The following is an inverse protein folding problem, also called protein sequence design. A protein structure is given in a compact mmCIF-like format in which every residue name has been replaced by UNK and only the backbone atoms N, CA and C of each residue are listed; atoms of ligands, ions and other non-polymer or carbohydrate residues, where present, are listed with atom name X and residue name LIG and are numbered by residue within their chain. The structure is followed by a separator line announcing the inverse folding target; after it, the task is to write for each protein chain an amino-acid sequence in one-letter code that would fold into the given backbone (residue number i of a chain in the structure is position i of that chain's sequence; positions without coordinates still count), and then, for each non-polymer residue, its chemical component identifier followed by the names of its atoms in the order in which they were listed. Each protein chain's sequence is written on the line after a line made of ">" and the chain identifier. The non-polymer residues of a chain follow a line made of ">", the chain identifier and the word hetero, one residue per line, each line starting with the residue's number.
data_IF_092085560855
#
_entry.id   IF_092085560855
#
_cell.length_a   1.000
_cell.length_b   1.000
_cell.length_c   1.000
_cell.angle_alpha   90.00
_cell.angle_beta   90.00
_cell.angle_gamma   90.00
#
_symmetry.space_group_name_H-M   'P 1'
#
loop_
_entity.id
_entity.type
_entity.pdbx_description
1 polymer ?
#
# COMPACT_ATOMS: atom_id res chain seq x y z
N UNK A 1 7.55 28.76 -2.51
CA UNK A 1 6.30 28.42 -2.02
C UNK A 1 5.51 28.76 -3.18
N UNK A 2 5.00 27.38 -3.36
CA UNK A 2 3.68 27.08 -3.93
C UNK A 2 3.21 26.11 -3.63
N UNK A 3 1.87 26.54 -2.66
CA UNK A 3 0.96 25.47 -1.79
C UNK A 3 0.56 24.19 -2.19
N UNK A 4 0.75 23.11 -1.74
CA UNK A 4 0.42 22.26 -1.58
C UNK A 4 -0.78 22.37 -1.63
N UNK A 5 -1.98 21.91 -2.69
CA UNK A 5 -2.92 22.16 -3.25
C UNK A 5 -4.04 21.01 -2.00
N UNK A 6 -4.56 22.10 -0.79
CA UNK A 6 -5.43 21.49 -0.03
C UNK A 6 -6.27 21.29 -0.54
N UNK A 7 -6.40 19.68 0.09
CA UNK A 7 -7.88 18.95 -0.70
C UNK A 7 -9.06 19.53 -0.23
N UNK A 8 -10.11 20.10 -0.70
CA UNK A 8 -11.53 20.58 -0.15
C UNK A 8 -12.38 19.41 0.69
N UNK A 9 -12.41 19.34 1.96
CA UNK A 9 -13.22 18.64 2.42
C UNK A 9 -14.45 18.08 1.77
N UNK A 10 -15.21 16.98 1.62
CA UNK A 10 -16.13 16.84 0.76
C UNK A 10 -17.41 16.36 1.86
N UNK A 11 -18.48 17.18 1.77
CA UNK A 11 -19.76 17.23 2.83
C UNK A 11 -20.71 16.25 2.25
N UNK A 12 -21.69 15.93 2.37
CA UNK A 12 -22.78 15.07 1.70
C UNK A 12 -24.19 15.49 2.92
N UNK A 13 -24.99 15.59 2.19
CA UNK A 13 -26.41 16.07 2.51
C UNK A 13 -27.18 15.05 2.66
N UNK A 14 -28.35 14.62 3.65
CA UNK A 14 -29.12 13.62 3.85
C UNK A 14 -30.32 14.64 4.36
N UNK A 15 -31.07 14.67 3.99
CA UNK A 15 -32.42 15.56 4.27
C UNK A 15 -33.82 15.09 3.35
N UNK A 16 -34.92 15.17 4.37
CA UNK A 16 -36.17 14.35 3.21
C UNK A 16 -36.99 16.08 3.17
N UNK A 17 -37.05 16.63 3.76
CA UNK A 17 -37.32 18.34 3.41
C UNK A 17 -36.56 19.11 2.00
N UNK A 18 -37.56 18.97 1.16
CA UNK A 18 -36.66 19.62 -0.51
C UNK A 18 -36.21 20.90 -0.35
N UNK A 19 -37.55 21.75 0.24
CA UNK A 19 -36.76 23.54 0.76
C UNK A 19 -35.21 23.34 1.29
N UNK A 20 -35.25 22.79 2.73
CA UNK A 20 -34.14 22.39 3.45
C UNK A 20 -33.16 22.34 2.61
N UNK A 21 -33.16 21.29 2.10
CA UNK A 21 -31.94 19.94 1.45
C UNK A 21 -31.68 21.19 0.10
N UNK A 22 -32.71 22.02 -0.60
CA UNK A 22 -32.30 22.95 -1.70
C UNK A 22 -31.50 24.26 -1.05
N UNK A 23 -32.18 24.61 -0.20
CA UNK A 23 -31.82 25.57 0.83
C UNK A 23 -30.41 25.42 0.96
N UNK A 24 -30.32 24.88 1.78
CA UNK A 24 -28.67 24.12 2.23
C UNK A 24 -27.55 23.86 0.93
N UNK A 25 -28.08 23.46 -0.03
CA UNK A 25 -27.45 23.20 -1.29
C UNK A 25 -26.73 24.48 -1.84
N UNK A 26 -28.03 25.26 -2.28
CA UNK A 26 -27.91 27.01 -2.91
C UNK A 26 -27.56 27.66 -2.09
N UNK A 27 -27.51 27.99 -0.68
CA UNK A 27 -27.62 29.84 0.19
C UNK A 27 -26.09 29.08 0.66
N UNK A 28 -24.88 28.36 0.12
CA UNK A 28 -23.93 28.26 0.77
C UNK A 28 -23.02 27.99 -0.46
N UNK A 29 -22.22 28.91 -0.64
CA UNK A 29 -20.70 29.29 -1.38
C UNK A 29 -19.93 27.92 -0.83
N UNK A 30 -20.01 26.67 -1.46
CA UNK A 30 -19.40 25.57 -1.00
C UNK A 30 -17.85 25.74 -0.93
N UNK A 31 -17.66 26.11 -2.50
CA UNK A 31 -16.23 25.62 -2.91
C UNK A 31 -15.44 27.06 -2.28
N UNK A 32 -15.90 28.14 -2.52
CA UNK A 32 -15.23 29.61 -2.14
C UNK A 32 -15.18 29.36 -0.30
N UNK A 33 -15.68 28.68 0.44
CA UNK A 33 -15.97 28.20 1.81
C UNK A 33 -14.92 26.97 2.20
N UNK A 34 -14.11 26.26 1.16
CA UNK A 34 -13.24 25.55 0.99
C UNK A 34 -13.69 24.38 1.38
N UNK A 35 -14.98 23.61 0.64
CA UNK A 35 -15.61 22.60 1.04
C UNK A 35 -15.98 22.21 -0.42
N UNK A 36 -16.47 21.00 -0.77
CA UNK A 36 -16.94 20.50 -2.14
C UNK A 36 -17.85 19.60 -1.74
N UNK A 37 -19.01 20.56 -2.03
CA UNK A 37 -20.34 19.38 -1.73
C UNK A 37 -20.82 18.04 -2.75
N UNK A 38 -20.61 17.17 -2.51
CA UNK A 38 -20.41 15.81 -3.57
C UNK A 38 -21.10 15.32 -3.36
N UNK A 39 -23.02 15.21 -3.26
CA UNK A 39 -24.10 14.84 -3.24
C UNK A 39 -25.26 15.15 -2.16
N UNK A 40 -26.52 14.57 -2.46
CA UNK A 40 -27.15 14.63 -1.75
C UNK A 40 -28.30 13.71 -1.73
N UNK A 41 -29.42 13.08 -0.16
CA UNK A 41 -30.11 12.21 -0.63
C UNK A 41 -31.44 12.81 0.43
N UNK A 42 -32.44 11.86 -0.19
CA UNK A 42 -33.60 12.69 0.56
C UNK A 42 -34.51 11.63 1.98
N UNK A 43 -33.63 10.74 2.14
CA UNK A 43 -34.06 9.15 2.98
C UNK A 43 -32.20 8.47 3.22
N UNK A 44 -31.84 7.86 4.06
CA UNK A 44 -31.01 6.82 4.26
C UNK A 44 -30.98 6.30 3.58
N UNK A 45 -31.57 5.21 3.29
CA UNK A 45 -31.45 4.27 2.44
C UNK A 45 -30.77 4.61 0.62
N UNK A 46 -31.29 5.57 0.49
CA UNK A 46 -30.60 6.55 -1.26
C UNK A 46 -29.25 7.22 -0.46
N UNK A 47 -29.25 7.70 0.32
CA UNK A 47 -27.71 8.12 1.21
C UNK A 47 -26.82 6.65 1.24
N UNK A 48 -26.80 5.78 1.81
CA UNK A 48 -26.26 5.02 2.03
C UNK A 48 -24.70 4.49 0.75
N UNK A 49 -25.44 3.94 0.04
CA UNK A 49 -24.80 3.42 -1.61
C UNK A 49 -24.19 4.54 -1.95
N UNK A 50 -24.49 6.17 -1.29
CA UNK A 50 -23.92 7.26 -2.17
C UNK A 50 -22.80 7.80 -1.68
N UNK A 51 -22.81 7.53 -0.34
CA UNK A 51 -22.02 7.54 0.80
C UNK A 51 -21.03 6.55 0.72
N UNK A 52 -21.03 5.32 0.28
CA UNK A 52 -19.95 4.39 0.26
C UNK A 52 -19.12 4.71 -1.05
N UNK A 53 -20.04 5.18 -2.01
CA UNK A 53 -19.09 5.42 -3.53
C UNK A 53 -18.27 7.15 -3.62
N UNK A 54 -18.84 7.75 -2.85
CA UNK A 54 -18.54 9.24 -2.41
C UNK A 54 -17.19 9.16 -1.51
N UNK A 55 -17.24 8.51 -0.87
CA UNK A 55 -16.69 8.54 0.89
C UNK A 55 -16.51 10.08 1.62
N UNK A 56 -17.35 10.61 1.98
CA UNK A 56 -17.63 11.94 2.42
C UNK A 56 -16.57 12.45 3.42
N UNK A 57 -15.96 13.63 3.40
CA UNK A 57 -15.05 13.93 4.92
C UNK A 57 -16.15 14.15 6.24
N UNK A 58 -17.41 14.99 5.81
CA UNK A 58 -18.18 15.41 6.49
C UNK A 58 -19.42 15.10 6.31
N UNK A 59 -20.64 14.04 6.84
CA UNK A 59 -21.77 13.53 6.67
C UNK A 59 -23.17 14.89 7.57
N UNK A 60 -23.82 15.41 6.65
CA UNK A 60 -24.97 16.49 7.58
C UNK A 60 -26.13 15.38 6.98
N UNK A 61 -26.89 15.03 8.57
CA UNK A 61 -28.11 14.40 8.11
C UNK A 61 -29.39 14.77 9.08
N UNK A 62 -30.66 14.94 8.65
CA UNK A 62 -31.75 15.06 9.27
C UNK A 62 -31.58 13.46 10.36
N UNK A 63 -32.21 13.64 11.49
CA UNK A 63 -32.74 12.48 12.39
C UNK A 63 -34.09 11.70 11.45
N UNK A 64 -35.37 12.58 11.54
CA UNK A 64 -36.52 12.26 10.96
C UNK A 64 -36.49 12.09 9.30
N UNK A 65 -36.23 10.55 8.76
CA UNK A 65 -36.35 10.48 7.45
C UNK A 65 -36.92 9.36 7.11
N UNK A 66 -38.15 9.23 6.02
CA UNK A 66 -38.38 8.29 5.37
C UNK A 66 -37.57 6.57 5.13
N UNK A 67 -38.18 5.79 5.80
CA UNK A 67 -37.16 4.56 5.11
C UNK A 67 -36.43 4.08 6.14
N UNK A 68 -34.67 4.83 6.33
CA UNK A 68 -34.06 4.89 7.15
C UNK A 68 -34.01 6.18 7.49
N UNK A 69 -33.70 6.30 9.12
CA UNK A 69 -33.39 7.77 10.37
C UNK A 69 -32.09 8.35 9.96
N UNK A 70 -31.81 9.16 10.30
CA UNK A 70 -30.89 9.70 10.37
C UNK A 70 -29.41 9.19 11.42
N UNK A 71 -30.43 8.58 12.61
CA UNK A 71 -29.16 8.10 13.51
C UNK A 71 -28.90 6.88 12.90
N UNK A 72 -29.98 5.85 12.43
CA UNK A 72 -29.53 4.61 11.98
C UNK A 72 -28.19 4.81 10.53
N UNK A 73 -28.43 5.65 10.04
CA UNK A 73 -27.56 5.87 8.92
C UNK A 73 -26.44 6.22 9.39
N UNK A 74 -26.26 7.34 10.38
CA UNK A 74 -25.05 7.35 11.44
C UNK A 74 -24.66 6.60 12.10
N UNK A 75 -24.94 5.34 12.65
CA UNK A 75 -24.69 4.38 13.12
C UNK A 75 -23.79 3.26 11.95
N UNK A 76 -24.55 3.15 10.55
CA UNK A 76 -23.76 2.37 9.64
C UNK A 76 -22.51 3.20 9.01
N UNK A 77 -22.73 4.81 8.70
CA UNK A 77 -21.49 5.59 8.24
C UNK A 77 -20.54 5.26 9.60
N UNK A 78 -20.63 5.80 10.63
CA UNK A 78 -19.50 5.23 11.56
C UNK A 78 -19.01 3.86 11.65
N UNK A 79 -19.25 2.83 11.66
CA UNK A 79 -18.90 1.24 11.61
C UNK A 79 -18.12 1.04 10.32
N UNK A 80 -18.31 1.56 9.02
CA UNK A 80 -17.91 1.03 8.03
C UNK A 80 -16.85 1.99 7.49
N UNK A 81 -17.05 3.36 7.79
CA UNK A 81 -16.79 5.01 7.31
C UNK A 81 -15.89 5.57 8.67
N UNK A 82 -14.91 4.86 9.52
CA UNK A 82 -14.73 5.65 11.09
C UNK A 82 -14.36 6.87 10.48
N UNK A 83 -13.64 7.11 9.68
CA UNK A 83 -13.03 8.38 9.51
C UNK A 83 -14.66 9.56 8.86
N UNK A 84 -15.32 9.14 8.59
CA UNK A 84 -17.05 9.98 8.46
C UNK A 84 -17.24 11.08 9.60
N UNK A 85 -16.94 12.16 9.27
CA UNK A 85 -17.36 13.08 10.61
C UNK A 85 -19.19 13.44 10.16
N UNK A 86 -20.01 13.21 11.35
CA UNK A 86 -21.48 13.10 11.29
C UNK A 86 -21.36 14.44 11.83
N UNK A 87 -22.66 15.50 11.34
CA UNK A 87 -23.26 16.53 11.71
C UNK A 87 -24.55 15.92 11.91
N UNK A 88 -25.64 16.10 13.28
CA UNK A 88 -26.61 15.86 12.96
C UNK A 88 -27.63 17.08 12.88
N UNK A 89 -28.71 17.27 11.98
CA UNK A 89 -29.69 18.10 12.07
C UNK A 89 -31.13 17.86 12.66
N UNK A 90 -31.82 18.12 13.54
CA UNK A 90 -33.10 17.88 14.62
C UNK A 90 -34.17 18.86 14.70
N UNK A 91 -35.24 18.82 14.89
CA UNK A 91 -36.23 19.21 14.96
C UNK A 91 -36.29 19.27 16.61
N UNK A 92 -37.14 20.23 16.95
CA UNK A 92 -37.56 21.02 18.51
C UNK A 92 -37.91 19.40 19.52
N UNK A 93 -37.67 18.91 20.66
CA UNK A 93 -37.50 18.83 21.87
C UNK A 93 -37.10 17.40 22.20
N UNK A 94 -36.13 16.24 21.29
CA UNK A 94 -36.23 15.34 21.56
C UNK A 94 -34.40 14.91 22.18
N UNK A 95 -34.36 15.73 23.74
CA UNK A 95 -33.36 14.78 24.54
C UNK A 95 -32.74 13.49 24.46
N UNK A 96 -33.96 12.38 23.88
CA UNK A 96 -33.01 11.14 23.66
C UNK A 96 -32.49 11.06 22.53
N UNK A 97 -32.59 11.74 21.69
CA UNK A 97 -31.94 11.53 19.88
C UNK A 97 -30.62 11.97 20.27
N UNK A 98 -30.25 13.27 21.13
CA UNK A 98 -29.17 14.14 21.23
C UNK A 98 -28.12 12.84 22.41
N UNK A 99 -29.01 12.26 23.34
CA UNK A 99 -28.35 11.18 23.76
C UNK A 99 -27.97 9.90 23.03
N UNK A 100 -28.43 9.51 22.23
CA UNK A 100 -28.69 8.51 21.26
C UNK A 100 -27.70 8.85 20.26
N UNK A 101 -27.59 10.04 19.44
CA UNK A 101 -26.39 10.40 19.16
C UNK A 101 -25.19 10.53 19.39
N UNK A 102 -25.07 11.46 20.65
CA UNK A 102 -23.15 11.03 21.19
C UNK A 102 -22.90 9.62 21.48
N UNK A 103 -23.88 8.95 21.85
CA UNK A 103 -23.57 7.30 21.63
C UNK A 103 -23.08 7.23 20.68
N UNK A 104 -23.45 7.30 19.35
CA UNK A 104 -22.89 6.81 18.25
C UNK A 104 -21.41 7.66 17.98
N UNK A 105 -21.28 8.68 18.53
CA UNK A 105 -19.84 9.40 18.30
C UNK A 105 -20.44 10.53 17.07
N UNK A 106 -21.48 11.07 16.96
CA UNK A 106 -21.42 11.77 16.05
C UNK A 106 -20.86 13.85 16.69
N UNK A 107 -20.38 14.00 15.55
CA UNK A 107 -19.26 15.42 16.03
C UNK A 107 -20.01 16.40 16.57
N UNK A 108 -21.32 16.84 15.63
CA UNK A 108 -21.61 17.71 15.94
C UNK A 108 -23.40 17.56 16.31
N UNK A 109 -24.35 18.66 16.77
CA UNK A 109 -25.83 18.52 16.45
C UNK A 109 -26.56 19.77 16.73
N UNK A 110 -26.92 19.72 15.79
CA UNK A 110 -27.68 21.29 15.63
C UNK A 110 -29.51 21.22 15.66
N UNK A 111 -29.86 22.56 16.33
CA UNK A 111 -31.64 22.30 16.59
C UNK A 111 -32.28 23.14 15.09
N UNK A 112 -33.09 22.80 14.79
CA UNK A 112 -33.97 23.13 13.92
C UNK A 112 -34.57 24.24 13.96
N UNK A 113 -35.22 25.86 13.57
CA UNK A 113 -34.18 26.12 12.24
C UNK A 113 -32.75 26.42 12.17
N UNK A 114 -32.30 26.09 11.42
CA UNK A 114 -30.81 26.15 11.31
C UNK A 114 -30.44 27.33 10.43
N UNK A 115 -30.13 28.37 10.29
CA UNK A 115 -29.39 29.29 9.10
C UNK A 115 -28.34 28.66 8.99
N UNK A 116 -27.92 29.23 7.47
CA UNK A 116 -26.77 29.08 6.90
C UNK A 116 -25.44 29.08 7.94
N UNK A 117 -25.38 30.21 8.23
CA UNK A 117 -24.21 30.72 9.01
C UNK A 117 -23.87 29.64 10.73
N UNK A 118 -24.88 28.97 10.90
CA UNK A 118 -25.15 28.44 12.18
C UNK A 118 -24.46 27.12 11.30
N UNK A 119 -24.46 26.78 10.20
CA UNK A 119 -24.09 25.61 9.64
C UNK A 119 -23.02 25.23 9.43
N UNK A 120 -22.61 26.88 8.87
CA UNK A 120 -21.47 26.70 8.19
C UNK A 120 -20.31 26.80 9.42
N UNK A 121 -20.40 27.25 10.67
CA UNK A 121 -19.88 27.58 11.48
C UNK A 121 -19.84 25.80 12.66
N UNK A 122 -20.65 25.42 12.70
CA UNK A 122 -20.42 23.85 13.13
C UNK A 122 -20.04 22.94 12.09
N UNK A 123 -20.03 23.50 10.54
CA UNK A 123 -19.05 22.47 9.73
C UNK A 123 -17.51 23.28 9.66
N UNK A 124 -17.49 24.05 9.99
CA UNK A 124 -15.95 24.64 10.14
C UNK A 124 -15.25 24.20 11.36
N UNK A 125 -15.77 24.21 12.74
CA UNK A 125 -15.62 23.09 13.83
C UNK A 125 -15.28 22.19 13.83
N UNK A 126 -16.05 21.58 13.09
CA UNK A 126 -15.79 19.65 12.67
C UNK A 126 -14.30 19.98 11.32
N UNK A 127 -14.25 20.67 10.64
CA UNK A 127 -13.47 20.68 9.06
C UNK A 127 -11.68 21.00 10.49
N UNK A 128 -11.72 21.53 11.14
CA UNK A 128 -10.57 21.81 12.35
C UNK A 128 -10.57 20.55 12.63
N UNK A 129 -11.19 19.94 13.02
CA UNK A 129 -11.05 18.69 14.42
C UNK A 129 -10.37 17.67 13.34
N UNK A 130 -10.90 17.47 12.05
CA UNK A 130 -10.54 16.88 10.77
C UNK A 130 -9.00 17.17 10.42
N UNK A 131 -8.51 18.52 10.13
CA UNK A 131 -7.49 18.60 9.77
C UNK A 131 -6.28 18.47 10.79
N UNK A 132 -7.00 19.06 12.40
CA UNK A 132 -5.97 18.81 13.90
C UNK A 132 -5.84 16.91 13.63
N UNK A 133 -6.55 16.11 13.48
CA UNK A 133 -6.42 14.77 13.37
C UNK A 133 -5.51 14.40 11.75
N UNK A 134 -5.51 14.87 10.90
CA UNK A 134 -4.61 14.47 9.90
C UNK A 134 -3.26 14.90 9.90
N UNK A 135 -3.19 16.23 10.60
CA UNK A 135 -1.80 16.63 10.70
C UNK A 135 -0.97 16.07 11.51
N UNK A 136 -2.11 15.77 12.73
CA UNK A 136 -1.03 15.16 14.04
C UNK A 136 -0.68 13.07 13.42
N UNK A 137 -1.50 12.66 12.20
CA UNK A 137 -1.04 11.56 11.78
C UNK A 137 0.07 11.77 11.03
N UNK A 138 -0.02 12.72 9.83
CA UNK A 138 1.19 12.81 8.90
C UNK A 138 2.20 13.31 9.69
N UNK A 139 1.99 14.23 10.81
CA UNK A 139 3.47 14.69 12.02
C UNK A 139 4.59 13.22 12.36
N UNK A 140 3.37 12.09 13.08
CA UNK A 140 3.64 10.69 13.92
C UNK A 140 4.53 10.08 12.62
N UNK A 141 3.45 9.81 10.98
CA UNK A 141 4.16 9.29 9.92
C UNK A 141 5.24 9.77 9.87
N UNK A 142 5.85 10.95 9.23
CA UNK A 142 6.80 11.82 8.80
C UNK A 142 8.25 11.38 10.20
N UNK A 143 7.61 11.17 11.46
CA UNK A 143 8.53 10.95 12.38
C UNK A 143 8.98 9.45 11.91
N UNK A 144 7.76 8.76 11.91
CA UNK A 144 8.13 7.40 11.94
C UNK A 144 9.04 6.73 10.50
N UNK A 145 8.54 7.91 9.74
CA UNK A 145 9.70 7.29 8.57
C UNK A 145 11.41 7.79 8.53
N UNK A 146 11.33 9.34 8.96
CA UNK A 146 12.98 9.58 9.77
C UNK A 146 13.05 8.70 10.52
N UNK A 147 12.89 7.91 11.71
CA UNK A 147 13.22 7.17 12.76
C UNK A 147 13.53 5.76 11.86
N UNK A 148 12.99 5.02 10.70
CA UNK A 148 12.80 3.94 10.32
C UNK A 148 14.31 4.35 9.04
N UNK A 149 14.54 5.22 8.57
CA UNK A 149 15.59 5.53 7.57
C UNK A 149 16.59 5.72 8.35
N UNK A 150 16.53 6.43 9.23
CA UNK A 150 18.18 6.71 10.44
C UNK A 150 18.35 5.38 10.65
N UNK A 151 17.53 4.47 11.32
CA UNK A 151 17.85 3.13 11.64
C UNK A 151 18.94 2.37 10.65
N UNK A 152 17.86 2.32 9.36
CA UNK A 152 18.58 1.74 8.29
C UNK A 152 19.93 2.40 7.67
N UNK A 153 20.14 3.70 7.97
CA UNK A 153 21.22 3.98 7.74
C UNK A 153 22.54 4.02 8.68
N UNK A 154 22.04 3.85 10.25
CA UNK A 154 22.76 3.02 10.82
C UNK A 154 23.38 1.68 10.76
N UNK A 155 22.00 0.87 10.84
CA UNK A 155 22.73 -0.57 10.00
C UNK A 155 23.62 -0.86 8.53
N UNK A 156 23.09 -0.07 8.14
CA UNK A 156 23.92 -0.11 6.88
C UNK A 156 25.30 0.33 7.42
N UNK A 157 25.91 1.61 7.87
CA UNK A 157 27.46 1.23 8.51
C UNK A 157 28.22 0.73 9.14
N UNK A 158 27.02 -0.32 10.34
CA UNK A 158 27.08 -1.54 10.99
C UNK A 158 27.73 -3.01 10.11
N UNK A 159 26.99 -2.77 9.24
CA UNK A 159 27.41 -4.23 8.18
C UNK A 159 28.50 -3.99 7.20
N UNK A 160 28.10 -3.01 6.59
CA UNK A 160 29.06 -2.06 5.53
C UNK A 160 30.78 -2.42 5.72
N UNK A 161 30.75 -1.95 7.14
CA UNK A 161 32.47 -2.12 7.58
C UNK A 161 33.41 -0.98 7.12
N UNK A 162 32.75 0.02 6.11
CA UNK A 162 33.13 1.03 5.72
C UNK A 162 33.58 2.17 6.59
N UNK A 163 32.64 2.02 7.80
CA UNK A 163 32.64 3.11 8.83
C UNK A 163 33.78 2.55 10.29
N UNK A 164 34.50 3.16 10.60
CA UNK A 164 35.28 3.44 11.71
C UNK A 164 34.07 2.63 12.84
N UNK A 165 34.87 1.95 13.88
CA UNK A 165 33.87 1.56 15.01
C UNK A 165 33.37 2.87 15.90
N UNK A 166 34.20 3.99 15.68
CA UNK A 166 34.08 5.57 16.27
C UNK A 166 33.08 6.41 16.19
N UNK A 167 32.98 6.18 14.36
CA UNK A 167 31.82 6.32 13.88
C UNK A 167 30.79 6.59 14.14
N UNK A 168 31.06 5.18 13.82
CA UNK A 168 29.40 4.33 14.16
C UNK A 168 28.99 4.49 15.04
N UNK A 169 29.82 4.47 16.81
CA UNK A 169 29.00 4.79 17.70
C UNK A 169 28.88 6.04 17.80
N UNK A 170 29.06 7.19 17.18
CA UNK A 170 28.63 8.05 17.48
C UNK A 170 27.44 8.39 17.46
N UNK A 171 27.01 8.23 15.71
CA UNK A 171 25.96 8.12 14.89
C UNK A 171 25.07 7.05 16.28
N UNK A 172 25.17 5.80 16.49
CA UNK A 172 24.45 5.13 17.47
C UNK A 172 23.89 5.84 18.37
N UNK A 173 25.33 6.81 19.35
CA UNK A 173 24.52 7.50 20.44
C UNK A 173 23.43 8.46 20.36
N UNK A 174 23.39 9.23 19.35
CA UNK A 174 22.56 9.99 18.19
C UNK A 174 21.72 9.82 18.66
N UNK A 175 21.06 8.64 18.25
CA UNK A 175 19.92 7.66 18.30
C UNK A 175 19.59 6.45 19.37
N UNK A 176 20.14 6.89 20.55
CA UNK A 176 20.36 6.29 22.03
C UNK A 176 20.53 4.76 22.12
N UNK A 177 21.59 4.60 20.92
CA UNK A 177 21.61 3.00 20.96
C UNK A 177 22.76 2.75 21.57
N UNK A 178 22.87 1.69 22.16
CA UNK A 178 24.36 1.21 22.68
C UNK A 178 24.77 0.02 21.74
N UNK A 179 25.95 0.11 21.59
CA UNK A 179 26.65 -0.77 20.66
C UNK A 179 27.67 -1.62 21.16
N UNK A 180 28.31 -1.25 22.34
CA UNK A 180 29.04 -2.75 22.97
C UNK A 180 28.27 -3.62 23.47
N UNK A 181 28.79 -4.81 23.29
CA UNK A 181 28.10 -5.98 23.48
C UNK A 181 29.73 -6.96 23.82
N UNK A 182 29.57 -7.87 24.05
CA UNK A 182 31.07 -9.49 24.31
C UNK A 182 30.55 -10.34 23.41
N UNK A 183 29.25 -10.41 22.35
CA UNK A 183 29.36 -11.48 20.94
C UNK A 183 28.09 -10.51 20.30
N UNK A 184 28.02 -11.23 19.09
CA UNK A 184 27.15 -10.07 17.81
C UNK A 184 26.92 -11.81 17.20
N UNK A 185 25.31 -11.39 16.71
CA UNK A 185 24.85 -11.93 15.43
C UNK A 185 24.22 -11.27 14.86
N UNK A 186 24.22 -11.98 13.52
CA UNK A 186 22.86 -11.11 12.12
C UNK A 186 21.79 -12.56 12.27
N UNK A 187 20.71 -11.62 12.42
CA UNK A 187 19.13 -12.20 11.54
C UNK A 187 18.73 -11.34 10.59
N UNK A 188 18.50 -12.15 9.66
CA UNK A 188 17.83 -12.06 8.23
C UNK A 188 16.48 -12.69 8.50
N UNK A 189 15.63 -11.76 7.94
CA UNK A 189 13.96 -12.23 7.72
C UNK A 189 13.46 -11.09 7.03
N UNK A 190 12.73 -12.48 5.90
CA UNK A 190 11.79 -12.32 4.63
C UNK A 190 10.63 -12.61 5.41
N UNK A 191 9.27 -12.21 5.19
CA UNK A 191 8.06 -12.14 5.34
C UNK A 191 7.42 -12.45 4.14
N UNK A 192 6.43 -13.64 4.10
CA UNK A 192 5.52 -13.89 2.55
C UNK A 192 4.70 -13.69 3.23
N UNK A 193 3.63 -12.86 2.15
CA UNK A 193 2.29 -12.80 2.52
C UNK A 193 1.16 -13.38 1.14
N UNK A 194 0.28 -13.96 1.45
CA UNK A 194 -0.58 -14.82 0.68
C UNK A 194 -1.56 -13.47 0.05
N UNK A 195 -2.29 -12.98 0.77
CA UNK A 195 -3.43 -11.69 -0.21
C UNK A 195 -3.03 -10.51 -1.07
N UNK A 196 -4.05 -10.25 -1.30
CA UNK A 196 -4.02 -9.01 -1.81
C UNK A 196 -2.92 -7.53 -1.25
N UNK A 197 -2.95 -6.85 -2.57
CA UNK A 197 -2.06 -5.66 -2.34
C UNK A 197 -2.53 -4.69 -1.22
N UNK A 198 -3.37 -4.55 -0.70
CA UNK A 198 -3.78 -3.58 0.00
C UNK A 198 -3.54 -4.16 1.92
N UNK A 199 -3.93 -5.15 2.00
CA UNK A 199 -3.67 -5.65 3.22
C UNK A 199 -2.22 -5.82 3.64
N UNK A 200 -1.44 -5.88 2.65
CA UNK A 200 0.04 -6.43 2.76
C UNK A 200 0.91 -5.28 3.30
N UNK A 201 0.69 -3.99 3.20
CA UNK A 201 1.51 -2.86 3.57
C UNK A 201 0.77 -2.85 4.98
N UNK A 202 -0.27 -3.11 5.51
CA UNK A 202 -0.96 -2.79 7.01
C UNK A 202 -0.58 -4.41 7.93
N UNK A 203 -0.53 -5.41 7.21
CA UNK A 203 0.50 -6.04 7.88
C UNK A 203 1.65 -6.02 8.11
N UNK A 204 2.43 -5.54 7.26
CA UNK A 204 3.85 -5.23 7.25
C UNK A 204 4.61 -3.63 8.55
N UNK A 205 3.22 -3.08 8.19
CA UNK A 205 3.55 -2.08 9.11
C UNK A 205 3.38 -2.57 10.35
N UNK A 206 2.15 -2.74 11.05
CA UNK A 206 1.77 -3.78 11.88
C UNK A 206 2.71 -4.66 12.26
N UNK A 207 3.66 -5.12 11.74
CA UNK A 207 4.52 -6.27 12.24
C UNK A 207 6.13 -5.20 12.53
N UNK A 208 6.45 -4.11 11.78
CA UNK A 208 7.30 -3.62 12.62
C UNK A 208 7.19 -2.46 13.73
N UNK A 209 5.64 -2.15 13.71
CA UNK A 209 5.31 -1.74 15.37
C UNK A 209 5.34 -2.80 16.42
N UNK A 210 4.92 -4.18 16.19
CA UNK A 210 5.09 -5.20 16.62
C UNK A 210 6.95 -5.27 17.32
N UNK A 211 7.15 -5.57 16.36
CA UNK A 211 9.02 -5.55 16.69
C UNK A 211 9.56 -4.69 17.56
N UNK A 212 8.65 -3.51 16.81
CA UNK A 212 9.51 -2.32 17.81
C UNK A 212 8.97 -2.46 19.59
N UNK A 213 8.01 -2.70 19.79
CA UNK A 213 7.15 -2.77 21.15
C UNK A 213 8.45 -3.80 21.90
N UNK A 214 7.94 -5.19 20.91
CA UNK A 214 8.73 -6.19 21.22
C UNK A 214 10.38 -6.02 22.20
N UNK A 215 11.29 -5.18 21.03
CA UNK A 215 12.59 -4.63 21.40
C UNK A 215 12.82 -3.72 22.59
N UNK A 216 11.72 -2.83 22.54
CA UNK A 216 11.45 -1.63 23.56
C UNK A 216 12.20 -1.70 24.97
N UNK A 217 12.31 -2.98 25.64
CA UNK A 217 12.48 -3.42 26.62
C UNK A 217 14.26 -3.96 26.91
N UNK A 218 14.70 -3.60 25.47
CA UNK A 218 16.24 -4.11 25.92
C UNK A 218 16.81 -3.82 24.19
N UNK A 219 18.19 -2.99 24.97
CA UNK A 219 19.09 -2.57 23.95
C UNK A 219 19.93 -3.75 23.07
N UNK A 220 19.53 -4.34 23.14
CA UNK A 220 20.57 -6.13 22.94
C UNK A 220 19.74 -6.58 21.58
N UNK A 221 19.23 -5.50 20.58
CA UNK A 221 18.77 -5.99 19.27
C UNK A 221 18.68 -4.56 18.67
N UNK A 222 19.39 -4.43 17.33
CA UNK A 222 19.10 -3.33 16.36
C UNK A 222 18.07 -4.32 15.44
N UNK A 223 17.00 -3.73 15.11
CA UNK A 223 16.01 -4.06 13.98
C UNK A 223 15.98 -2.62 12.90
N UNK A 224 16.73 -2.92 11.77
CA UNK A 224 16.27 -2.57 10.55
C UNK A 224 15.29 -3.58 9.60
N UNK A 225 14.35 -2.36 9.25
CA UNK A 225 13.57 -2.64 7.66
C UNK A 225 14.08 -2.60 6.70
N UNK A 226 14.44 -3.16 5.86
CA UNK A 226 15.93 -2.99 3.96
C UNK A 226 14.59 -2.99 3.14
N UNK A 227 13.61 -3.11 3.22
CA UNK A 227 12.05 -3.12 2.25
C UNK A 227 10.99 -3.62 2.37
N UNK A 228 9.92 -3.87 2.18
CA UNK A 228 8.51 -4.56 2.47
C UNK A 228 8.89 -6.45 2.49
N UNK A 229 8.47 -6.29 4.41
CA UNK A 229 8.86 -7.48 4.06
C UNK A 229 10.23 -8.41 4.73
N UNK A 230 11.02 -7.39 4.84
CA UNK A 230 12.68 -7.96 4.59
C UNK A 230 13.15 -6.86 6.08
N UNK A 231 13.53 -7.74 6.68
CA UNK A 231 13.88 -7.15 8.26
C UNK A 231 15.67 -7.94 8.37
N UNK A 232 16.56 -7.25 8.59
CA UNK A 232 17.59 -7.33 8.99
C UNK A 232 17.82 -6.96 10.62
N UNK A 233 18.25 -7.92 11.22
CA UNK A 233 18.74 -7.41 13.00
C UNK A 233 20.62 -7.97 13.39
N UNK A 234 20.61 -6.39 14.24
CA UNK A 234 21.97 -6.85 14.87
C UNK A 234 21.44 -7.44 15.81
N UNK A 235 21.71 -8.46 16.53
CA UNK A 235 21.90 -9.28 17.76
C UNK A 235 23.19 -9.09 18.71
N UNK A 236 22.92 -8.44 20.13
CA UNK A 236 23.73 -8.44 20.96
C UNK A 236 23.80 -9.11 22.30
N UNK A 237 25.36 -9.42 22.73
CA UNK A 237 25.41 -10.20 24.01
C UNK A 237 25.57 -9.04 24.70
N UNK A 238 24.89 -8.96 25.93
CA UNK A 238 25.63 -7.45 26.81
C UNK A 238 24.13 -8.02 28.34
N UNK A 239 24.73 -7.38 29.29
CA UNK A 239 23.64 -7.17 30.29
C UNK A 239 23.25 -8.73 30.87
N UNK A 240 24.02 -9.79 30.94
CA UNK A 240 23.59 -11.38 30.99
C UNK A 240 22.65 -11.86 30.67
N UNK A 241 22.21 -11.18 29.08
CA UNK A 241 21.31 -11.69 28.37
C UNK A 241 22.41 -12.42 26.80
N UNK A 242 22.28 -13.67 26.97
CA UNK A 242 23.07 -14.36 25.89
C UNK A 242 22.58 -14.48 24.20
N UNK A 243 23.52 -14.84 23.51
CA UNK A 243 22.94 -14.75 22.05
C UNK A 243 21.78 -15.87 21.79
N UNK A 244 21.90 -17.17 22.54
CA UNK A 244 20.71 -18.31 22.66
C UNK A 244 19.60 -17.85 23.29
N UNK A 245 19.58 -17.17 24.43
CA UNK A 245 18.07 -15.98 24.62
C UNK A 245 17.41 -15.62 24.37
N UNK A 246 18.36 -14.92 23.48
CA UNK A 246 17.98 -13.46 22.27
C UNK A 246 17.47 -14.80 21.50
N UNK A 247 17.96 -15.70 20.58
CA UNK A 247 17.65 -16.33 19.78
C UNK A 247 15.97 -17.13 19.84
N UNK A 248 15.78 -17.78 21.15
CA UNK A 248 15.21 -18.71 21.63
C UNK A 248 13.47 -17.69 22.13
N UNK A 249 13.84 -16.42 22.49
CA UNK A 249 12.73 -15.69 22.47
C UNK A 249 12.04 -14.68 21.03
N UNK A 250 13.39 -14.45 20.04
CA UNK A 250 12.47 -14.27 18.79
C UNK A 250 11.93 -14.93 18.23
N UNK A 251 12.70 -16.24 18.08
CA UNK A 251 11.69 -17.82 17.75
C UNK A 251 10.42 -17.67 18.29
N UNK A 252 10.61 -17.80 19.16
CA UNK A 252 8.95 -17.70 19.71
C UNK A 252 8.03 -16.55 19.59
N UNK A 253 8.59 -15.57 19.61
CA UNK A 253 7.90 -14.59 19.36
C UNK A 253 7.33 -14.25 17.36
N UNK A 254 8.34 -15.22 16.75
CA UNK A 254 8.05 -15.38 15.20
C UNK A 254 6.81 -15.60 15.36
N UNK A 255 7.11 -17.07 16.07
CA UNK A 255 5.94 -18.01 15.98
C UNK A 255 4.90 -17.82 16.04
N UNK A 256 4.81 -17.09 17.34
CA UNK A 256 3.34 -16.45 18.31
C UNK A 256 2.49 -15.64 17.23
N UNK A 257 3.51 -14.35 16.62
CA UNK A 257 2.97 -13.41 16.08
C UNK A 257 2.81 -13.90 14.30
N UNK A 258 3.70 -14.36 13.69
CA UNK A 258 3.23 -14.57 12.61
C UNK A 258 2.58 -15.72 12.30
N UNK A 259 2.63 -16.80 12.96
CA UNK A 259 1.93 -17.94 12.44
C UNK A 259 0.90 -18.88 13.27
N UNK A 260 0.81 -17.97 14.24
CA UNK A 260 -0.16 -18.37 15.72
C UNK A 260 -1.49 -17.04 14.84
N UNK A 261 -0.58 -15.85 15.37
CA UNK A 261 -1.98 -14.99 15.11
C UNK A 261 -2.60 -14.37 13.26
N UNK A 262 -1.47 -14.11 12.95
CA UNK A 262 -1.48 -13.38 11.66
C UNK A 262 -1.39 -13.99 10.09
N UNK A 263 -0.99 -15.48 10.33
CA UNK A 263 -1.19 -16.76 9.09
C UNK A 263 -0.08 -16.46 7.92
N UNK A 264 1.08 -15.36 8.89
CA UNK A 264 2.13 -14.69 7.42
C UNK A 264 3.27 -15.76 7.50
N UNK A 265 3.36 -16.16 6.60
CA UNK A 265 4.84 -16.96 5.93
C UNK A 265 6.00 -16.48 6.40
N UNK A 266 7.33 -17.32 7.02
CA UNK A 266 8.66 -15.86 6.85
C UNK A 266 9.66 -17.27 6.43
N UNK A 267 10.92 -16.91 6.14
CA UNK A 267 12.33 -17.38 6.24
C UNK A 267 13.62 -16.34 6.82
N UNK A 268 14.03 -17.27 7.82
CA UNK A 268 15.14 -16.35 7.97
C UNK A 268 16.35 -16.82 8.23
N UNK A 269 17.25 -16.81 8.28
CA UNK A 269 19.01 -17.07 8.74
C UNK A 269 19.82 -16.30 9.54
N UNK A 270 20.43 -17.23 10.53
CA UNK A 270 21.17 -16.47 11.70
C UNK A 270 22.63 -16.73 10.57
N UNK A 271 23.37 -15.87 11.04
CA UNK A 271 24.85 -15.63 10.51
C UNK A 271 25.60 -16.28 11.79
N UNK A 272 27.16 -16.80 11.41
CA UNK A 272 27.87 -17.63 12.38
C UNK A 272 28.38 -16.20 13.60
N UNK A 273 27.93 -16.41 15.26
CA UNK A 273 28.52 -15.65 15.79
C UNK A 273 29.55 -15.15 16.14
N UNK A 274 29.77 -13.50 15.98
CA UNK A 274 31.49 -13.01 16.51
C UNK A 274 31.49 -12.23 17.77
N UNK A 275 32.92 -11.83 17.77
CA UNK A 275 33.16 -11.28 19.02
C UNK A 275 33.47 -9.93 18.80
N UNK A 276 33.89 -9.38 17.76
CA UNK A 276 34.33 -8.21 17.25
C UNK A 276 33.39 -7.42 16.79
N UNK A 277 33.14 -6.56 17.03
CA UNK A 277 32.19 -5.24 15.90
C UNK A 277 32.82 -5.31 14.51
N UNK A 278 34.04 -5.04 14.45
CA UNK A 278 34.85 -5.56 12.90
C UNK A 278 34.37 -6.90 11.81
N UNK A 279 33.87 -7.56 12.83
CA UNK A 279 33.54 -8.95 12.10
C UNK A 279 32.43 -9.16 11.95
N UNK A 280 31.57 -8.08 12.44
CA UNK A 280 29.46 -8.02 11.72
C UNK A 280 30.29 -8.32 10.21
N UNK A 281 30.47 -7.52 9.58
CA UNK A 281 30.41 -7.36 8.03
C UNK A 281 30.70 -8.74 7.35
N UNK A 282 31.45 -9.36 8.01
CA UNK A 282 32.17 -11.20 7.90
C UNK A 282 30.51 -12.14 8.10
N UNK A 283 30.05 -12.08 9.76
CA UNK A 283 29.17 -12.37 9.81
C UNK A 283 27.62 -12.14 8.99
N UNK A 284 27.73 -11.21 8.77
CA UNK A 284 26.19 -10.21 7.78
C UNK A 284 26.51 -10.93 6.34
N UNK A 285 27.54 -11.08 5.29
CA UNK A 285 28.66 -11.22 4.21
C UNK A 285 27.49 -13.05 4.23
N UNK A 286 28.12 -13.80 5.19
CA UNK A 286 27.73 -15.00 5.39
C UNK A 286 26.66 -15.56 5.19
N UNK A 287 26.16 -14.83 6.36
CA UNK A 287 24.28 -15.01 6.72
C UNK A 287 23.78 -14.68 5.29
N UNK A 288 24.19 -13.66 4.39
CA UNK A 288 23.02 -13.19 3.08
C UNK A 288 23.57 -14.27 1.51
N UNK A 289 24.69 -14.75 2.23
CA UNK A 289 25.03 -16.08 0.75
C UNK A 289 23.38 -17.24 0.91
N UNK A 290 23.50 -17.16 2.49
CA UNK A 290 22.04 -18.13 2.74
C UNK A 290 20.87 -17.40 2.46
N UNK A 291 20.86 -16.42 2.46
CA UNK A 291 19.45 -15.48 2.84
C UNK A 291 18.91 -15.14 1.06
N UNK A 292 20.03 -15.30 -0.05
CA UNK A 292 20.16 -15.08 -1.16
C UNK A 292 18.98 -16.27 -1.59
N UNK A 293 19.40 -17.72 -1.23
CA UNK A 293 18.11 -18.34 -1.26
C UNK A 293 17.13 -18.45 -0.35
N UNK A 294 16.51 -17.49 0.01
CA UNK A 294 15.45 -17.26 0.80
C UNK A 294 13.92 -18.23 0.79
N UNK A 295 13.65 -18.50 -0.81
CA UNK A 295 12.60 -18.80 -1.51
C UNK A 295 12.71 -19.95 -1.74
N UNK A 296 13.08 -21.03 -1.64
CA UNK A 296 14.09 -22.13 -1.09
C UNK A 296 14.41 -22.67 -0.06
N UNK A 297 14.49 -21.80 0.66
CA UNK A 297 14.08 -22.35 2.42
C UNK A 297 12.87 -22.94 3.16
N UNK A 298 12.77 -23.94 3.94
CA UNK A 298 11.72 -24.71 4.47
C UNK A 298 11.14 -23.11 5.31
N UNK A 299 10.14 -22.92 4.93
CA UNK A 299 9.27 -21.82 4.99
C UNK A 299 8.63 -21.81 6.83
N UNK A 300 8.79 -20.76 7.41
CA UNK A 300 8.29 -20.65 8.95
C UNK A 300 9.06 -21.55 10.11
N UNK A 301 10.98 -21.69 9.85
CA UNK A 301 11.79 -21.74 10.25
C UNK A 301 13.13 -20.83 10.11
N UNK A 302 13.79 -20.54 11.25
CA UNK A 302 15.25 -20.36 10.90
C UNK A 302 16.33 -21.31 10.58
N UNK A 303 17.10 -20.83 9.80
CA UNK A 303 17.91 -21.40 9.14
C UNK A 303 19.31 -21.16 9.83
N UNK A 304 20.27 -21.99 10.79
CA UNK A 304 21.45 -21.16 11.10
C UNK A 304 22.78 -21.95 10.24
N UNK A 305 23.99 -20.99 9.96
CA UNK A 305 24.72 -21.66 9.31
C UNK A 305 25.40 -22.58 10.66
N UNK A 306 25.85 -23.76 9.69
CA UNK A 306 26.41 -24.88 10.84
C UNK A 306 28.21 -24.93 10.12
N UNK A 307 28.94 -24.86 10.82
CA UNK A 307 30.53 -24.88 9.99
C UNK A 307 30.37 -26.21 9.64
N UNK A 308 29.84 -27.01 9.31
CA UNK A 308 30.14 -28.28 8.45
C UNK A 308 29.89 -27.74 6.75
N UNK A 309 29.46 -26.71 6.27
CA UNK A 309 29.57 -26.46 4.65
C UNK A 309 31.15 -26.29 4.04
N UNK A 310 32.22 -26.22 5.06
CA UNK A 310 33.19 -26.38 4.29
C UNK A 310 33.64 -27.30 3.12
N UNK A 311 32.81 -28.85 3.24
CA UNK A 311 33.35 -29.67 2.28
C UNK A 311 32.05 -29.52 1.38
N UNK A 312 31.05 -29.26 1.24
CA UNK A 312 29.45 -28.88 -0.08
C UNK A 312 29.99 -27.72 -0.41
N UNK A 313 30.80 -26.61 -0.06
CA UNK A 313 31.30 -25.14 -0.92
C UNK A 313 31.80 -25.67 -2.03
N UNK A 314 32.23 -26.76 -2.86
CA UNK A 314 33.12 -27.26 -3.36
C UNK A 314 32.03 -27.00 -5.10
N UNK A 315 30.70 -27.62 -5.01
CA UNK A 315 29.95 -26.89 -6.18
C UNK A 315 29.93 -25.76 -6.01
N UNK A 316 30.76 -24.84 -6.54
CA UNK A 316 30.25 -23.15 -6.87
C UNK A 316 29.22 -23.02 -7.78
N UNK A 317 27.94 -23.30 -7.17
CA UNK A 317 26.84 -22.87 -7.91
C UNK A 317 26.96 -20.93 -8.10
N UNK A 318 28.16 -21.25 -8.45
CA UNK A 318 28.27 -19.58 -8.80
C UNK A 318 27.19 -19.38 -9.59
N UNK A 319 25.97 -18.00 -9.46
CA UNK A 319 25.13 -17.60 -10.49
C UNK A 319 25.92 -18.43 -12.20
N UNK A 320 25.57 -19.24 -12.65
CA UNK A 320 26.31 -19.05 -14.14
C UNK A 320 25.18 -18.35 -14.69
N UNK A 321 25.98 -17.36 -15.19
CA UNK A 321 24.87 -16.33 -16.07
C UNK A 321 24.95 -17.30 -17.60
N UNK A 322 25.64 -18.28 -17.90
CA UNK A 322 25.34 -19.09 -19.18
C UNK A 322 23.85 -19.88 -18.60
N UNK A 323 23.74 -20.26 -17.50
CA UNK A 323 22.37 -21.19 -17.50
C UNK A 323 21.38 -19.93 -17.56
N UNK A 324 21.24 -18.68 -17.83
CA UNK A 324 19.94 -17.61 -17.79
C UNK A 324 19.73 -18.13 -19.49
N UNK A 325 18.60 -18.42 -19.88
CA UNK A 325 17.92 -18.56 -21.49
C UNK A 325 17.59 -17.20 -21.75
N UNK A 326 18.64 -16.14 -21.64
CA UNK A 326 18.55 -14.89 -21.97
C UNK A 326 17.52 -14.83 -23.33
N UNK A 327 17.67 -15.41 -24.53
CA UNK A 327 16.85 -16.00 -25.67
C UNK A 327 15.52 -16.34 -25.86
N UNK A 328 15.73 -16.44 -24.28
CA UNK A 328 13.80 -16.53 -24.06
C UNK A 328 13.03 -15.39 -23.91
N UNK A 329 13.84 -14.53 -23.20
CA UNK A 329 13.25 -12.88 -23.43
C UNK A 329 13.17 -12.09 -24.34
N UNK A 330 12.04 -12.29 -24.79
CA UNK A 330 11.60 -11.95 -26.17
C UNK A 330 10.63 -10.92 -26.41
N UNK A 331 10.57 -8.99 -25.92
CA UNK A 331 9.92 -8.28 -25.67
C UNK A 331 8.87 -8.17 -26.54
N UNK A 332 9.35 -8.42 -28.04
CA UNK A 332 8.85 -8.58 -29.35
C UNK A 332 7.32 -9.59 -29.39
N UNK A 333 7.57 -10.66 -28.70
CA UNK A 333 6.36 -11.14 -28.41
C UNK A 333 5.22 -11.08 -26.93
N UNK A 334 6.04 -10.53 -26.47
CA UNK A 334 4.66 -9.91 -25.13
C UNK A 334 4.15 -8.41 -25.80
N UNK A 335 5.00 -7.51 -26.53
CA UNK A 335 4.30 -6.30 -27.35
C UNK A 335 3.32 -7.10 -28.31
N UNK A 336 3.62 -8.04 -29.30
CA UNK A 336 2.21 -8.79 -29.60
C UNK A 336 1.54 -9.18 -29.33
N UNK A 337 1.37 -9.93 -28.06
CA UNK A 337 0.33 -10.15 -27.49
C UNK A 337 -0.52 -9.32 -26.44
N UNK A 338 0.44 -8.42 -26.20
CA UNK A 338 -0.37 -6.90 -25.38
C UNK A 338 -1.03 -6.31 -26.68
N UNK A 339 -0.68 -6.49 -28.02
CA UNK A 339 -1.51 -5.95 -29.48
C UNK A 339 -2.71 -6.52 -29.71
N UNK A 340 -2.52 -7.87 -29.63
CA UNK A 340 -3.54 -8.42 -30.23
C UNK A 340 -4.11 -10.09 -29.66
N UNK A 341 -3.79 -9.83 -27.86
CA UNK A 341 -4.11 -11.23 -27.29
C UNK A 341 -5.40 -10.56 -26.62
N UNK A 342 -6.02 -11.90 -26.02
CA UNK A 342 -7.27 -11.33 -25.32
C UNK A 342 -7.29 -11.72 -23.92
N UNK A 343 -8.13 -10.75 -22.48
CA UNK A 343 -7.57 -11.21 -21.23
C UNK A 343 -7.75 -12.31 -20.77
N UNK A 344 -8.57 -13.45 -21.64
CA UNK A 344 -8.65 -14.29 -20.99
C UNK A 344 -7.50 -16.07 -21.49
N UNK A 345 -6.65 -14.90 -22.49
CA UNK A 345 -5.47 -15.44 -23.02
C UNK A 345 -4.04 -15.08 -21.97
N UNK A 346 -4.08 -14.28 -20.99
CA UNK A 346 -3.30 -13.47 -20.51
C UNK A 346 -2.62 -14.77 -19.27
N UNK A 347 -3.71 -15.73 -18.63
CA UNK A 347 -2.70 -16.72 -17.76
C UNK A 347 -2.07 -17.36 -18.04
N UNK A 348 -2.45 -17.98 -19.03
CA UNK A 348 -1.40 -19.01 -20.05
C UNK A 348 -0.55 -18.71 -20.84
N UNK A 349 -0.18 -17.01 -21.28
CA UNK A 349 0.55 -16.58 -21.47
C UNK A 349 2.10 -16.03 -20.76
N UNK A 350 1.58 -15.52 -19.42
CA UNK A 350 2.46 -15.53 -18.66
C UNK A 350 2.86 -16.53 -18.24
N UNK A 351 2.20 -17.48 -17.86
CA UNK A 351 2.19 -19.12 -17.33
C UNK A 351 3.58 -19.53 -18.26
N UNK A 352 3.44 -19.89 -19.58
CA UNK A 352 3.89 -20.37 -20.53
C UNK A 352 5.58 -19.21 -20.63
N UNK A 353 5.33 -18.00 -20.62
CA UNK A 353 6.38 -17.31 -20.53
C UNK A 353 7.65 -17.07 -19.69
N UNK A 354 6.97 -16.89 -18.44
CA UNK A 354 7.67 -18.09 -17.10
C UNK A 354 8.66 -19.52 -17.46
N UNK A 355 7.63 -19.85 -17.65
CA UNK A 355 8.25 -21.64 -17.78
C UNK A 355 9.51 -21.76 -19.11
N UNK A 356 9.24 -20.53 -19.79
CA UNK A 356 10.22 -20.40 -21.13
C UNK A 356 11.77 -20.27 -20.52
N UNK A 357 11.26 -19.31 -19.87
CA UNK A 357 12.83 -18.75 -19.10
C UNK A 357 13.57 -19.06 -17.89
N UNK A 358 12.49 -19.84 -17.07
CA UNK A 358 12.76 -20.64 -16.39
C UNK A 358 13.78 -21.99 -15.88
N UNK A 359 13.82 -22.95 -17.41
CA UNK A 359 14.01 -24.07 -17.37
C UNK A 359 13.82 -25.17 -15.90
N UNK A 360 12.03 -24.56 -15.25
CA UNK A 360 11.35 -24.83 -13.98
C UNK A 360 11.92 -24.32 -13.03
N UNK A 361 13.03 -23.73 -13.08
CA UNK A 361 13.34 -23.22 -11.89
C UNK A 361 13.71 -21.84 -11.68
N UNK A 362 12.69 -20.67 -11.22
CA UNK A 362 13.37 -19.25 -10.57
C UNK A 362 13.55 -18.93 -9.32
N UNK A 363 14.83 -19.55 -9.20
CA UNK A 363 15.26 -19.82 -8.07
C UNK A 363 15.87 -18.13 -7.66
N UNK A 364 16.69 -17.52 -8.69
CA UNK A 364 17.00 -15.98 -8.46
C UNK A 364 16.12 -15.09 -7.99
N UNK A 365 16.54 -14.29 -7.22
CA UNK A 365 15.59 -13.18 -6.86
C UNK A 365 16.34 -12.15 -8.24
N UNK A 366 16.75 -12.23 -8.08
CA UNK A 366 17.67 -11.20 -9.19
C UNK A 366 16.94 -11.21 -10.75
N UNK A 367 16.92 -12.47 -11.14
CA UNK A 367 16.53 -12.86 -12.23
C UNK A 367 14.96 -12.54 -12.50
N UNK A 368 14.02 -12.87 -11.42
CA UNK A 368 12.62 -12.46 -11.22
C UNK A 368 12.39 -11.00 -11.09
N UNK A 369 13.56 -10.39 -10.66
CA UNK A 369 13.50 -8.54 -10.89
C UNK A 369 13.25 -8.33 -12.07
N UNK A 370 14.16 -8.87 -12.89
CA UNK A 370 14.83 -8.49 -14.54
C UNK A 370 13.76 -8.78 -15.22
N UNK A 371 13.30 -10.21 -15.24
CA UNK A 371 12.04 -10.44 -15.90
C UNK A 371 10.61 -9.31 -15.90
N UNK A 372 10.15 -8.74 -14.45
CA UNK A 372 9.27 -8.07 -14.04
C UNK A 372 9.50 -6.96 -14.35
N UNK A 373 10.41 -6.63 -14.26
CA UNK A 373 10.86 -5.22 -15.19
C UNK A 373 10.80 -5.44 -16.86
N UNK A 374 11.08 -5.82 -17.15
CA UNK A 374 11.40 -6.06 -18.64
C UNK A 374 9.60 -6.14 -19.13
N UNK A 375 8.95 -7.06 -18.17
CA UNK A 375 7.61 -7.42 -18.98
C UNK A 375 6.85 -5.87 -18.42
N UNK A 376 6.94 -5.08 -17.32
CA UNK A 376 6.44 -3.89 -17.08
C UNK A 376 6.96 -2.84 -17.97
N UNK A 377 8.35 -2.43 -18.46
CA UNK A 377 8.38 -1.75 -19.52
C UNK A 377 7.78 -1.94 -21.17
N UNK A 378 7.90 -3.51 -21.05
CA UNK A 378 7.04 -4.02 -22.03
C UNK A 378 5.70 -3.53 -22.48
N UNK A 379 4.88 -3.38 -21.37
CA UNK A 379 3.26 -2.90 -21.53
C UNK A 379 3.28 -1.53 -20.84
N UNK A 380 4.09 -0.65 -20.31
CA UNK A 380 3.92 0.58 -20.52
C UNK A 380 4.38 1.39 -21.76
N UNK A 381 5.43 0.77 -22.50
CA UNK A 381 5.12 1.08 -24.09
C UNK A 381 3.98 0.71 -24.74
N UNK A 382 3.49 -0.45 -24.90
CA UNK A 382 2.38 -0.54 -25.74
C UNK A 382 1.07 0.14 -25.49
N UNK A 383 1.13 0.92 -24.11
CA UNK A 383 0.15 1.51 -23.48
C UNK A 383 0.51 3.42 -24.23
N UNK A 384 1.68 3.38 -24.07
CA UNK A 384 2.00 4.70 -24.50
C UNK A 384 1.82 4.66 -26.64
N UNK A 385 2.00 3.87 -27.01
CA UNK A 385 1.46 3.53 -28.49
C UNK A 385 0.64 3.10 -28.82
N UNK A 386 -0.01 3.13 -27.57
CA UNK A 386 -1.77 3.00 -28.01
C UNK A 386 -2.30 4.40 -27.76
N UNK A 387 -1.86 5.29 -27.06
CA UNK A 387 -2.41 6.44 -26.93
C UNK A 387 -2.59 7.18 -25.63
N UNK A 388 -2.09 5.98 -24.51
CA UNK A 388 -2.44 6.30 -22.68
C UNK A 388 -1.16 6.59 -22.38
N UNK A 389 -1.60 7.20 -21.50
CA UNK A 389 0.24 7.30 -20.40
C UNK A 389 0.34 6.92 -19.23
N UNK A 390 1.03 6.52 -18.14
CA UNK A 390 1.28 5.38 -17.35
C UNK A 390 0.57 6.01 -16.61
N UNK A 391 0.14 7.07 -16.25
CA UNK A 391 -1.12 7.78 -15.73
C UNK A 391 -2.72 7.49 -15.57
N UNK A 392 -2.89 6.70 -16.81
CA UNK A 392 -3.98 5.62 -17.17
C UNK A 392 -3.93 3.97 -15.99
N UNK A 393 -2.98 4.20 -15.70
CA UNK A 393 -2.55 2.45 -14.79
C UNK A 393 -3.08 2.64 -13.55
N UNK A 394 -3.61 2.08 -13.03
CA UNK A 394 -4.35 2.18 -11.52
C UNK A 394 -2.92 2.61 -10.68
N UNK A 395 -3.38 2.95 -9.48
CA UNK A 395 -2.14 3.79 -9.00
C UNK A 395 -1.02 2.63 -8.18
N UNK A 396 -1.85 1.05 -7.98
CA UNK A 396 -0.79 0.36 -7.69
C UNK A 396 -0.31 -0.21 -8.52
N UNK A 397 -0.06 0.30 -9.80
CA UNK A 397 0.97 -0.21 -10.55
C UNK A 397 2.10 0.68 -11.09
N UNK A 398 1.92 2.05 -10.86
CA UNK A 398 2.73 3.48 -10.73
C UNK A 398 3.72 3.35 -9.56
N UNK A 399 3.52 2.82 -8.64
CA UNK A 399 4.15 2.80 -7.32
C UNK A 399 5.58 1.64 -7.10
N UNK A 400 6.90 2.08 -7.75
CA UNK A 400 8.48 1.74 -7.45
C UNK A 400 8.41 0.82 -6.37
N UNK A 401 7.68 1.36 -5.01
CA UNK A 401 7.69 0.51 -3.73
C UNK A 401 6.63 -0.49 -3.93
N UNK A 402 5.37 -0.16 -4.22
CA UNK A 402 4.74 -1.59 -5.05
C UNK A 402 5.18 -2.48 -5.46
N UNK A 403 6.07 -1.99 -6.26
CA UNK A 403 6.39 -3.19 -7.52
C UNK A 403 7.70 -4.11 -6.43
N UNK A 404 8.13 -3.40 -5.33
CA UNK A 404 8.89 -4.42 -4.21
C UNK A 404 8.39 -5.09 -3.78
N UNK A 405 6.73 -5.42 -3.61
CA UNK A 405 6.40 -6.52 -2.95
C UNK A 405 6.13 -7.90 -3.89
N UNK A 406 5.89 -7.64 -4.70
CA UNK A 406 6.12 -8.71 -5.89
C UNK A 406 7.03 -9.53 -6.16
N UNK A 407 7.91 -8.75 -5.72
CA UNK A 407 9.45 -9.32 -5.87
C UNK A 407 9.47 -10.40 -4.80
N UNK A 408 8.41 -10.39 -3.86
CA UNK A 408 8.94 -11.52 -2.71
C UNK A 408 8.62 -13.10 -3.55
N UNK A 409 7.91 -13.02 -4.10
CA UNK A 409 7.90 -14.81 -4.63
C UNK A 409 7.96 -15.03 -6.18
N UNK A 410 8.34 -15.78 -6.98
CA UNK A 410 7.84 -16.59 -8.36
C UNK A 410 6.38 -16.25 -8.55
N UNK A 411 5.45 -16.80 -7.47
CA UNK A 411 3.87 -16.86 -8.01
C UNK A 411 3.69 -14.81 -7.28
N UNK A 412 3.69 -14.36 -6.94
CA UNK A 412 3.32 -13.14 -7.13
C UNK A 412 3.79 -12.61 -8.11
N UNK A 413 4.99 -12.56 -8.54
CA UNK A 413 5.35 -11.67 -9.42
C UNK A 413 4.51 -12.27 -10.88
N UNK A 414 4.12 -13.12 -11.12
CA UNK A 414 3.16 -13.99 -12.04
C UNK A 414 1.84 -13.61 -12.45
N UNK A 415 1.34 -12.83 -10.81
CA UNK A 415 0.33 -12.69 -10.52
C UNK A 415 -0.08 -11.18 -10.83
N UNK A 416 1.21 -10.84 -10.36
CA UNK A 416 0.85 -9.40 -10.88
C UNK A 416 1.39 -9.06 -11.95
N UNK A 417 2.01 -9.74 -12.73
CA UNK A 417 2.43 -9.85 -14.34
C UNK A 417 0.58 -9.73 -14.89
N UNK A 418 0.13 -11.02 -14.31
CA UNK A 418 -1.17 -10.92 -15.69
C UNK A 418 -2.18 -10.38 -15.41
N UNK A 419 -2.56 -9.19 -13.90
CA UNK A 419 -2.89 -8.31 -13.68
C UNK A 419 -2.90 -7.11 -14.34
N UNK A 420 -1.64 -6.35 -14.50
CA UNK A 420 -0.91 -6.01 -15.29
C UNK A 420 -1.02 -6.04 -16.62
N UNK A 421 -1.02 -7.04 -16.79
CA UNK A 421 -1.37 -7.38 -18.76
C UNK A 421 -2.89 -7.14 -18.87
N UNK A 422 -3.72 -7.40 -17.93
CA UNK A 422 -4.88 -7.78 -18.21
C UNK A 422 -5.64 -6.21 -17.93
N UNK A 423 -4.95 -5.26 -16.96
CA UNK A 423 -5.33 -4.05 -17.01
C UNK A 423 -4.88 -3.06 -18.30
N UNK A 424 -3.85 -3.31 -18.97
CA UNK A 424 -3.27 -3.52 -20.55
C UNK A 424 -4.31 -3.44 -21.26
N UNK A 425 -4.47 -4.49 -21.33
CA UNK A 425 -5.69 -4.62 -22.48
C UNK A 425 -7.26 -4.23 -22.36
N UNK A 426 -7.37 -4.67 -21.16
CA UNK A 426 -8.99 -3.36 -20.82
C UNK A 426 -8.77 -2.40 -21.45
N UNK A 427 -7.57 -1.29 -21.22
CA UNK A 427 -7.27 0.15 -21.87
C UNK A 427 -7.36 -0.04 -22.79
N UNK A 428 -6.56 -0.83 -23.58
CA UNK A 428 -6.57 -0.91 -25.39
C UNK A 428 -8.00 -1.28 -25.71
N UNK A 429 -8.81 -1.78 -25.24
CA UNK A 429 -10.08 -2.62 -25.37
C UNK A 429 -10.82 -1.18 -25.39
N UNK A 430 -11.29 -0.36 -24.39
CA UNK A 430 -11.86 0.82 -24.04
C UNK A 430 -11.28 2.01 -25.36
N UNK A 431 -10.13 2.01 -25.41
CA UNK A 431 -9.68 2.76 -26.54
C UNK A 431 -10.31 2.75 -27.76
N UNK A 432 -9.98 1.34 -28.45
CA UNK A 432 -10.67 1.21 -29.51
C UNK A 432 -11.76 1.10 -29.52
N UNK A 433 -13.02 1.35 -28.60
CA UNK A 433 -14.38 1.22 -28.87
C UNK A 433 -14.83 2.43 -28.86
N UNK A 434 -13.99 3.91 -28.37
CA UNK A 434 -14.14 5.12 -28.35
C UNK A 434 -13.46 5.66 -29.62
N UNK A 435 -12.34 4.98 -30.13
CA UNK A 435 -12.20 5.36 -31.54
C UNK A 435 -13.38 4.99 -32.31
N UNK A 436 -14.20 4.07 -32.41
CA UNK A 436 -14.94 3.26 -33.48
C UNK A 436 -16.35 4.08 -33.33
N UNK A 437 -16.77 4.85 -31.70
CA UNK A 437 -17.76 5.31 -31.49
C UNK A 437 -17.97 6.86 -32.46
N UNK A 438 -16.73 7.28 -32.02
CA UNK A 438 -16.11 8.66 -32.73
C UNK A 438 -16.33 8.74 -34.39
N UNK A 439 -15.65 7.66 -34.71
CA UNK A 439 -15.49 6.95 -36.09
C UNK A 439 -17.19 7.20 -36.90
N UNK A 440 -17.95 6.53 -36.03
CA UNK A 440 -19.20 6.26 -36.57
C UNK A 440 -20.20 7.73 -36.26
N UNK A 441 -19.80 8.24 -35.17
CA UNK A 441 -20.28 9.69 -35.00
C UNK A 441 -19.87 10.98 -36.11
N UNK A 442 -18.22 10.93 -36.82
CA UNK A 442 -17.90 11.85 -37.69
C UNK A 442 -19.32 11.14 -39.15
N UNK A 443 -19.09 9.78 -39.31
CA UNK A 443 -19.72 9.33 -40.26
C UNK A 443 -21.27 9.72 -40.11
N UNK A 444 -21.76 9.46 -39.44
CA UNK A 444 -23.15 10.12 -39.12
C UNK A 444 -23.03 11.57 -39.62
N UNK A 445 -22.40 12.08 -38.95
CA UNK A 445 -22.76 13.84 -39.08
C UNK A 445 -22.30 14.14 -40.81
N UNK A 446 -21.49 13.63 -41.56
CA UNK A 446 -21.18 13.62 -42.83
C UNK A 446 -22.32 13.44 -43.83
N UNK A 447 -23.03 12.20 -43.30
CA UNK A 447 -23.96 11.51 -43.80
C UNK A 447 -25.06 12.82 -43.97
N UNK A 448 -25.34 13.56 -42.47
CA UNK A 448 -26.26 14.21 -42.26
C UNK A 448 -26.15 15.26 -42.71
N UNK A 449 -24.44 16.08 -43.30
CA UNK A 449 -24.69 17.23 -43.94
C UNK A 449 -24.99 16.91 -45.66
N UNK A 450 -24.44 15.95 -46.01
CA UNK A 450 -24.53 15.36 -46.97
C UNK A 450 -25.90 15.32 -47.74
N UNK A 451 -27.18 15.28 -46.90
CA UNK A 451 -28.11 14.68 -46.82
C UNK A 451 -29.01 16.57 -46.56
N UNK A 452 -28.20 16.81 -46.33
CA UNK A 452 -28.78 18.58 -45.96
C UNK A 452 -28.78 19.41 -47.30
N UNK A 453 -27.55 18.87 -47.83
CA UNK A 453 -26.72 19.71 -48.71
C UNK A 453 -27.55 19.52 -50.14
N UNK A 454 -28.02 17.99 -50.37
CA UNK A 454 -29.04 17.75 -51.98
C UNK A 454 -30.18 18.03 -51.87
N UNK A 455 -30.79 18.58 -50.21
CA UNK A 455 -31.95 18.85 -50.21
C UNK A 455 -32.12 20.48 -50.38
N UNK A 456 -31.00 21.35 -50.51
CA UNK A 456 -30.68 22.73 -50.82
C UNK A 456 -30.50 23.05 -52.39
N UNK A 457 -30.61 22.17 -53.31
CA UNK A 457 -30.48 22.30 -54.86
C UNK A 457 -31.50 21.69 -55.25
N UNK A 458 -32.49 21.01 -54.77
CA UNK A 458 -33.64 20.97 -55.40
C UNK A 458 -35.22 21.65 -55.41
N UNK A 459 -34.65 23.02 -54.50
CA UNK A 459 -35.46 24.28 -54.43
C UNK A 459 -34.93 25.42 -55.18
#
# INVERSE_FOLDING_TARGET
>A
MMGETETMLKIFLAEDEIVMREGIRNNIAWQEEGFEFVGEASDGELAYPMIQKLKPDILITDIRMPFMDGLELSRIVKQELPDTSILILSGYGEFDYAKEAISIGVEDYLLKPVTSAQLLEAIRRIAEKIYGRRGRQEETKNEKEQRTLTKRRLFRHIVSGEHSFSEVLKEAREQEIELAAERYNVLMLQLFFEDGTETFYEKDEAFEDHMEQFFAYGSSVICAKLSCGEYHLVLKEENGVTLEQLKNAIEQELEIYLCGENKIDYAAVYGIPVTRFSEIKKCYEEANLLFAKRYSLEKNKITEQVKKIENEMETKETLDLGELNVSGIDRRQVEQFLYTGRKEEVSGFVDDYFRKISNGSLQSVLLCQYVLMDLYVSAVSVLEKSGYTSENLLEQYKDAQKMEIFLGTAGQAREYIKNLFGAVIELREQGMERRYDNLIQHAKAYICLLYTSDAADEL
#
